data_IF_048938003198
#
_entry.id   IF_048938003198
#
_cell.length_a   1.000
_cell.length_b   1.000
_cell.length_c   1.000
_cell.angle_alpha   90.00
_cell.angle_beta   90.00
_cell.angle_gamma   90.00
#
_symmetry.space_group_name_H-M   'P 1'
#
loop_
_entity.id
_entity.type
_entity.pdbx_description
1 polymer ?
#
# COMPACT_ATOMS: atom_id res chain seq x y z
N UNK A 1 18.15 -21.92 4.52
CA UNK A 1 17.32 -20.78 3.12
C UNK A 1 15.83 -21.15 3.41
N UNK A 2 14.95 -20.24 2.97
CA UNK A 2 13.73 -20.51 3.11
C UNK A 2 13.06 -20.49 1.48
N UNK A 3 12.86 -21.66 1.11
CA UNK A 3 12.43 -21.56 -0.69
C UNK A 3 11.10 -20.71 -0.49
N UNK A 4 10.96 -20.05 -1.74
CA UNK A 4 9.63 -19.40 -1.99
C UNK A 4 9.54 -19.14 -3.03
N UNK A 5 8.46 -19.66 -3.80
CA UNK A 5 8.07 -19.18 -5.55
C UNK A 5 7.73 -17.67 -6.01
N UNK A 6 8.59 -17.60 -7.25
CA UNK A 6 8.28 -16.46 -7.59
C UNK A 6 6.73 -15.68 -8.31
N UNK A 7 7.23 -14.10 -7.99
CA UNK A 7 5.41 -13.61 -8.51
C UNK A 7 5.38 -14.61 -9.73
N UNK A 8 4.27 -14.08 -9.92
CA UNK A 8 3.23 -14.52 -11.55
C UNK A 8 4.07 -13.86 -12.63
N UNK A 9 4.46 -13.03 -12.46
CA UNK A 9 5.23 -11.56 -13.25
C UNK A 9 6.46 -12.03 -13.60
N UNK A 10 7.20 -12.98 -12.92
CA UNK A 10 8.32 -13.66 -12.76
C UNK A 10 9.82 -12.75 -12.44
N UNK A 11 9.09 -11.48 -12.43
CA UNK A 11 10.07 -10.47 -10.97
C UNK A 11 9.69 -10.17 -9.86
N UNK A 12 10.64 -10.81 -8.83
CA UNK A 12 11.04 -11.08 -7.03
C UNK A 12 9.87 -12.02 -6.67
N UNK A 13 10.03 -12.10 -5.38
CA UNK A 13 8.94 -13.09 -4.37
C UNK A 13 7.76 -13.08 -5.21
N UNK A 14 7.36 -13.78 -4.30
CA UNK A 14 5.09 -14.50 -4.14
C UNK A 14 5.31 -13.86 -2.91
N UNK A 15 4.73 -12.82 -2.70
CA UNK A 15 4.46 -11.68 -1.66
C UNK A 15 3.27 -12.40 -0.86
N UNK A 16 2.56 -13.42 -0.89
CA UNK A 16 1.26 -14.24 -0.32
C UNK A 16 2.57 -14.98 0.38
N UNK A 17 3.25 -15.94 -0.74
CA UNK A 17 4.15 -16.74 -0.14
C UNK A 17 4.86 -16.95 1.04
N UNK A 18 5.44 -15.75 0.45
CA UNK A 18 6.32 -15.12 1.49
C UNK A 18 5.82 -14.55 3.48
N UNK A 19 4.52 -14.05 3.22
CA UNK A 19 4.02 -13.49 4.12
C UNK A 19 3.12 -14.28 5.24
N UNK A 20 2.51 -15.92 4.30
CA UNK A 20 2.27 -16.76 5.42
C UNK A 20 3.41 -17.67 5.02
N UNK A 21 4.23 -17.81 5.05
CA UNK A 21 5.89 -18.77 5.30
C UNK A 21 6.05 -17.62 6.43
N UNK A 22 6.65 -16.50 6.55
CA UNK A 22 6.80 -15.69 7.91
C UNK A 22 5.83 -15.93 9.25
N UNK A 23 4.09 -15.59 8.96
CA UNK A 23 2.95 -16.24 9.55
C UNK A 23 3.44 -17.72 10.69
N UNK A 24 4.02 -18.61 9.12
CA UNK A 24 3.86 -19.44 10.21
C UNK A 24 5.18 -20.28 10.41
N UNK A 25 6.24 -19.36 10.91
CA UNK A 25 7.11 -19.14 11.90
C UNK A 25 7.11 -18.20 13.17
N UNK A 26 5.90 -17.54 13.30
CA UNK A 26 5.62 -17.12 14.66
C UNK A 26 5.78 -15.45 14.28
N UNK A 27 6.23 -14.76 13.02
CA UNK A 27 6.46 -13.60 12.71
C UNK A 27 5.08 -13.09 12.38
N UNK A 28 4.25 -11.85 13.33
CA UNK A 28 2.75 -11.54 13.49
C UNK A 28 2.72 -10.44 12.82
N UNK A 29 4.03 -9.51 12.93
CA UNK A 29 3.80 -7.89 12.17
C UNK A 29 5.67 -8.50 11.69
N UNK A 30 5.68 -7.38 10.61
CA UNK A 30 6.70 -6.89 10.02
C UNK A 30 6.94 -5.55 9.08
N UNK A 31 8.02 -4.72 9.71
CA UNK A 31 8.11 -3.59 9.42
C UNK A 31 8.96 -3.72 8.23
N UNK A 32 8.28 -3.04 7.05
CA UNK A 32 9.06 -2.96 5.71
C UNK A 32 10.16 -1.49 5.54
N UNK A 33 10.93 -1.98 5.65
CA UNK A 33 12.09 -1.03 5.35
C UNK A 33 12.63 -1.18 4.40
N UNK A 34 12.19 -0.28 3.05
CA UNK A 34 12.71 -0.40 1.87
C UNK A 34 12.52 0.54 1.04
N UNK A 35 12.86 0.42 -0.65
CA UNK A 35 12.63 2.02 -1.18
C UNK A 35 10.85 1.73 -1.93
N UNK A 36 10.76 2.84 -2.64
CA UNK A 36 9.42 2.56 -2.97
C UNK A 36 9.22 0.97 -3.88
N UNK A 37 9.93 0.44 -4.49
CA UNK A 37 9.62 -0.97 -5.28
C UNK A 37 8.80 -1.91 -4.12
N UNK A 38 9.87 -1.69 -3.12
CA UNK A 38 8.95 -2.73 -1.63
C UNK A 38 7.42 -2.68 -1.47
N UNK A 39 7.71 -1.18 -1.10
CA UNK A 39 6.10 -0.32 -0.62
C UNK A 39 5.53 -0.19 -1.95
N UNK A 40 5.20 -0.33 -3.06
CA UNK A 40 4.51 -0.18 -4.44
C UNK A 40 4.62 -1.73 -4.53
N UNK A 41 5.32 -2.96 -4.40
CA UNK A 41 4.65 -4.58 -4.53
C UNK A 41 3.84 -4.88 -3.24
N UNK A 42 3.91 -4.54 -2.26
CA UNK A 42 3.17 -4.67 -0.73
C UNK A 42 1.75 -3.82 -1.21
N UNK A 43 1.46 -2.61 -1.67
CA UNK A 43 0.85 -2.41 -2.03
C UNK A 43 -0.36 -2.84 -2.87
N UNK A 44 0.47 -3.31 -4.15
CA UNK A 44 -0.52 -3.36 -5.49
C UNK A 44 -0.85 -5.34 -4.90
N UNK A 45 -0.06 -5.78 -3.84
CA UNK A 45 -0.51 -7.13 -3.65
C UNK A 45 -1.95 -7.01 -2.49
N UNK A 46 -2.07 -5.91 -2.06
CA UNK A 46 -3.01 -5.60 -0.79
C UNK A 46 -2.59 -6.12 0.49
N UNK A 47 -1.48 -6.03 0.70
CA UNK A 47 -0.69 -6.81 1.61
C UNK A 47 -0.50 -5.56 2.51
N UNK A 48 -0.87 -4.50 2.81
CA UNK A 48 -0.34 -3.37 3.86
C UNK A 48 -1.66 -3.39 4.64
N UNK A 49 -1.55 -3.35 5.97
CA UNK A 49 -2.34 -2.68 6.84
C UNK A 49 -1.80 -1.94 7.61
N UNK A 50 -0.94 -1.03 7.88
CA UNK A 50 -1.09 0.32 8.20
C UNK A 50 0.76 1.07 7.33
N UNK A 51 0.32 2.16 7.25
CA UNK A 51 1.21 3.10 6.54
C UNK A 51 1.71 4.22 7.84
N UNK A 52 2.75 4.28 8.01
CA UNK A 52 3.67 5.38 8.52
C UNK A 52 4.56 6.59 7.96
N UNK A 53 4.02 7.60 7.33
CA UNK A 53 4.63 8.43 6.89
C UNK A 53 5.38 9.74 7.69
N UNK A 54 6.43 9.51 7.06
CA UNK A 54 7.03 10.89 7.70
C UNK A 54 7.31 12.02 6.94
N UNK A 55 6.41 13.17 7.30
CA UNK A 55 7.18 14.42 5.95
C UNK A 55 8.12 15.15 6.96
N UNK A 56 9.27 15.94 6.50
CA UNK A 56 10.03 16.40 6.66
C UNK A 56 10.10 18.16 6.02
N UNK A 57 9.97 19.14 6.67
CA UNK A 57 9.97 20.59 6.43
C UNK A 57 11.34 20.99 5.65
N UNK A 58 11.04 20.05 4.44
CA UNK A 58 12.28 20.75 3.48
C UNK A 58 11.77 20.04 1.76
N UNK A 59 12.44 20.60 0.64
CA UNK A 59 12.07 20.95 -0.28
C UNK A 59 13.04 20.34 -1.11
N UNK A 60 13.34 19.11 -1.73
CA UNK A 60 14.62 18.69 -2.23
C UNK A 60 14.46 18.66 -4.09
N UNK A 61 13.39 19.37 -4.48
CA UNK A 61 12.81 18.84 -6.03
C UNK A 61 12.65 17.35 -6.67
N UNK A 62 13.68 16.74 -7.72
CA UNK A 62 13.13 15.71 -8.40
C UNK A 62 13.66 15.01 -7.13
N UNK A 63 12.69 13.81 -7.11
CA UNK A 63 12.92 12.33 -6.43
C UNK A 63 12.39 11.10 -6.60
N UNK A 64 13.11 10.16 -6.08
CA UNK A 64 12.06 8.77 -6.22
C UNK A 64 10.87 9.31 -5.77
N UNK A 65 9.88 8.58 -6.28
CA UNK A 65 8.05 7.99 -5.70
C UNK A 65 8.29 7.90 -4.61
N UNK A 66 7.36 8.28 -3.49
CA UNK A 66 7.64 7.20 -2.13
C UNK A 66 6.70 5.84 -2.44
N UNK A 67 5.71 6.05 -3.09
CA UNK A 67 5.49 4.48 -3.43
C UNK A 67 5.79 4.37 -5.00
N UNK A 68 6.19 3.20 -5.11
CA UNK A 68 6.81 2.34 -6.35
C UNK A 68 5.42 1.77 -7.45
N UNK A 69 6.03 1.14 -8.79
CA UNK A 69 4.68 0.44 -9.27
C UNK A 69 3.85 -0.29 -8.35
N UNK A 70 2.76 0.60 -8.03
CA UNK A 70 1.57 -0.74 -7.37
C UNK A 70 0.04 -0.65 -8.11
N UNK A 71 0.46 -0.60 -9.47
CA UNK A 71 -1.06 -0.72 -10.55
C UNK A 71 -2.04 -0.09 -10.11
N UNK A 72 -1.82 1.23 -9.52
CA UNK A 72 -2.37 2.11 -10.05
C UNK A 72 -2.15 3.35 -10.98
N UNK A 73 -3.27 3.85 -11.65
CA UNK A 73 -3.18 4.91 -13.03
C UNK A 73 -3.36 5.67 -13.16
N UNK A 74 -4.51 6.12 -12.05
CA UNK A 74 -5.99 6.43 -12.29
C UNK A 74 -6.26 7.00 -10.86
N UNK A 75 -7.11 8.00 -10.37
CA UNK A 75 -7.69 8.70 -9.13
C UNK A 75 -8.58 7.35 -8.44
N UNK A 76 -9.01 6.92 -9.25
CA UNK A 76 -10.09 5.93 -9.13
C UNK A 76 -9.47 4.81 -8.46
N UNK A 77 -9.03 4.34 -8.95
CA UNK A 77 -7.63 2.85 -8.36
C UNK A 77 -6.61 3.36 -7.31
N UNK A 78 -6.48 4.65 -6.44
CA UNK A 78 -5.95 5.19 -5.31
C UNK A 78 -6.16 4.72 -3.61
N UNK A 79 -5.17 3.92 -3.68
CA UNK A 79 -5.22 3.01 -2.14
C UNK A 79 -5.72 4.39 -1.30
N UNK A 80 -6.80 4.50 -0.71
CA UNK A 80 -7.10 5.30 0.14
C UNK A 80 -6.84 5.27 1.55
N UNK A 81 -6.55 5.44 2.51
CA UNK A 81 -5.53 5.49 3.15
C UNK A 81 -7.22 6.53 4.79
N UNK A 82 -7.47 5.62 5.59
CA UNK A 82 -7.91 6.19 6.91
C UNK A 82 -6.81 6.78 7.73
N UNK A 83 -6.85 8.28 8.04
CA UNK A 83 -5.61 8.27 8.92
C UNK A 83 -5.86 8.34 10.45
N UNK A 84 -5.12 7.92 11.22
CA UNK A 84 -5.58 6.63 12.76
C UNK A 84 -5.07 8.37 13.46
N UNK A 85 -3.68 8.61 13.00
CA UNK A 85 -3.00 9.65 14.22
C UNK A 85 -1.95 10.42 12.92
N UNK A 86 -2.49 11.97 13.46
CA UNK A 86 -1.38 12.84 13.03
C UNK A 86 -0.52 13.47 14.19
N UNK A 87 1.39 13.38 14.31
CA UNK A 87 1.99 13.95 15.39
C UNK A 87 2.55 15.23 14.71
N UNK A 88 3.03 16.21 15.22
CA UNK A 88 4.05 17.00 14.65
C UNK A 88 4.77 17.59 16.34
N UNK A 89 5.37 18.84 15.60
CA UNK A 89 6.76 19.38 16.37
C UNK A 89 8.01 18.73 17.32
N UNK A 90 8.62 18.88 18.05
CA UNK A 90 9.73 18.78 18.38
C UNK A 90 10.07 17.11 18.86
N UNK A 91 9.19 16.59 18.74
CA UNK A 91 9.22 14.98 18.96
C UNK A 91 9.77 13.99 17.92
N UNK A 92 9.70 14.82 16.97
CA UNK A 92 10.01 14.50 15.41
C UNK A 92 11.35 15.56 14.69
N UNK A 93 11.95 16.37 15.43
CA UNK A 93 12.52 17.15 14.99
C UNK A 93 12.32 18.28 13.95
N UNK A 94 10.72 18.42 14.09
CA UNK A 94 10.40 19.37 12.90
C UNK A 94 9.55 18.61 11.92
N UNK A 95 9.66 17.40 11.80
CA UNK A 95 9.08 16.53 11.02
C UNK A 95 7.60 16.18 11.28
N UNK A 96 6.66 15.67 10.68
CA UNK A 96 5.34 15.38 10.81
C UNK A 96 5.39 13.56 10.21
N UNK A 97 4.42 13.11 11.42
CA UNK A 97 4.19 11.46 11.59
C UNK A 97 2.77 11.10 10.89
N UNK A 98 2.51 10.94 10.05
CA UNK A 98 0.88 10.11 9.93
C UNK A 98 0.50 8.93 9.84
N UNK A 99 0.17 8.23 11.24
CA UNK A 99 -0.17 6.88 11.15
C UNK A 99 -1.93 6.45 10.55
N UNK A 100 -1.59 6.17 9.27
CA UNK A 100 -2.79 5.44 8.45
C UNK A 100 -2.24 3.81 8.51
N UNK A 101 -4.41 4.07 8.28
CA UNK A 101 -4.48 2.48 7.59
C UNK A 101 -4.88 2.67 6.51
N UNK A 102 -4.68 1.28 5.13
CA UNK A 102 -6.31 1.26 4.12
C UNK A 102 -7.31 1.40 4.30
N UNK A 103 -8.20 2.49 4.11
CA UNK A 103 -9.32 2.58 4.17
C UNK A 103 -10.38 1.52 3.81
N UNK A 104 -10.99 1.04 4.57
CA UNK A 104 -12.20 0.02 4.39
C UNK A 104 -13.62 0.04 3.28
N UNK A 105 -13.15 0.09 2.18
CA UNK A 105 -14.12 0.45 0.82
C UNK A 105 -13.91 -0.51 -0.30
N UNK A 106 -14.98 -0.89 0.03
CA UNK A 106 -15.51 -2.07 -1.25
C UNK A 106 -14.77 -3.63 -2.15
N UNK A 107 -14.24 -4.67 -1.21
CA UNK A 107 -13.88 -5.22 -2.38
C UNK A 107 -15.27 -5.51 -3.55
N UNK A 108 -14.33 -5.17 -4.84
CA UNK A 108 -15.20 -5.46 -5.84
C UNK A 108 -16.48 -4.87 -5.95
N UNK A 109 -16.67 -3.34 -6.36
CA UNK A 109 -17.93 -3.83 -7.74
C UNK A 109 -17.64 -4.07 -9.06
N UNK A 110 -18.04 -4.98 -9.62
CA UNK A 110 -18.09 -5.65 -10.93
C UNK A 110 -18.40 -4.55 -11.67
N UNK A 111 -17.53 -4.45 -13.08
CA UNK A 111 -18.11 -3.17 -13.69
C UNK A 111 -19.17 -3.85 -14.73
N UNK A 112 -20.21 -5.15 -14.39
CA UNK A 112 -21.16 -5.65 -15.42
C UNK A 112 -22.09 -5.52 -15.15
N UNK A 113 -22.52 -5.38 -14.12
CA UNK A 113 -24.32 -5.22 -13.19
C UNK A 113 -24.65 -3.12 -13.64
N UNK A 114 -24.12 -2.48 -14.11
CA UNK A 114 -25.05 -1.66 -14.56
C UNK A 114 -25.69 -2.08 -15.98
N UNK A 115 -26.85 -2.80 -15.89
CA UNK A 115 -27.93 -2.47 -17.26
C UNK A 115 -28.67 -1.55 -16.55
N UNK A 116 -29.25 -0.19 -17.36
CA UNK A 116 -29.65 0.54 -17.44
C UNK A 116 -30.92 0.79 -17.78
N UNK A 117 -31.77 0.95 -17.01
CA UNK A 117 -33.23 0.89 -17.63
C UNK A 117 -33.84 1.96 -18.75
N UNK A 118 -33.88 0.94 -19.66
CA UNK A 118 -34.53 2.44 -20.73
C UNK A 118 -35.34 3.19 -20.50
N UNK A 119 -35.41 4.32 -20.91
CA UNK A 119 -36.29 5.27 -21.03
C UNK A 119 -37.26 4.78 -21.96
N UNK A 120 -38.44 4.72 -21.37
CA UNK A 120 -39.81 4.60 -22.23
C UNK A 120 -40.76 5.86 -21.97
N UNK A 121 -41.17 6.78 -23.12
CA UNK A 121 -42.22 7.75 -23.33
C UNK A 121 -42.91 6.96 -23.97
#
# INVERSE_FOLDING_TARGET
VLPLPRAAGGTGLDLHALNKALYARGVRSALLEGGPTLAGAYAAAGLLDKVVGYLAPALLGAGPAALGPAGISTIAQALRLTVDEVVSGDRFGGDIRVTARPATGSAGTDPATRTNPAKES
#
